data_IF_021335811785
#
_entry.id   IF_021335811785
#
_cell.length_a   1.000
_cell.length_b   1.000
_cell.length_c   1.000
_cell.angle_alpha   90.00
_cell.angle_beta   90.00
_cell.angle_gamma   90.00
#
_symmetry.space_group_name_H-M   'P 1'
#
loop_
_entity.id
_entity.type
_entity.pdbx_description
1 polymer ?
#
# COMPACT_ATOMS: atom_id res chain seq x y z
N UNK A 1 -1.47 -26.04 -3.35
CA UNK A 1 -0.80 -24.61 -3.57
C UNK A 1 -1.29 -23.59 -3.19
N UNK A 2 -0.62 -22.98 -2.59
CA UNK A 2 -1.71 -21.37 -2.12
C UNK A 2 -2.11 -20.55 -3.32
N UNK A 3 -3.14 -20.17 -3.07
CA UNK A 3 -3.69 -19.57 -4.07
C UNK A 3 -3.10 -17.87 -3.76
N UNK A 4 -3.06 -16.93 -4.89
CA UNK A 4 -2.46 -15.91 -4.58
C UNK A 4 -3.10 -14.54 -4.47
N UNK A 5 -2.54 -13.70 -3.34
CA UNK A 5 -3.36 -13.09 -2.42
C UNK A 5 -2.71 -11.77 -2.44
N UNK A 6 -3.53 -10.85 -2.42
CA UNK A 6 -2.86 -9.31 -1.95
C UNK A 6 -2.62 -9.24 -0.78
N UNK A 7 -1.42 -8.79 -0.26
CA UNK A 7 -1.54 -8.53 1.47
C UNK A 7 -0.88 -7.13 0.94
N UNK A 8 -2.37 -6.28 1.90
CA UNK A 8 -1.77 -4.94 2.22
C UNK A 8 -1.07 -4.33 3.73
N UNK A 9 -0.38 -3.96 3.72
CA UNK A 9 0.24 -3.17 5.21
C UNK A 9 -0.91 -1.65 4.89
N UNK A 10 -1.21 -0.99 6.16
CA UNK A 10 -1.92 0.53 5.90
C UNK A 10 -1.24 0.76 8.06
N UNK A 11 -0.52 2.13 7.47
CA UNK A 11 -0.28 2.80 8.72
C UNK A 11 -1.41 4.48 8.49
N UNK A 12 -1.93 3.98 9.50
CA UNK A 12 -2.94 5.50 9.39
C UNK A 12 -2.56 6.66 10.88
N UNK A 13 -2.04 7.94 10.09
CA UNK A 13 -1.56 8.94 10.70
C UNK A 13 -2.76 9.92 11.33
N UNK A 14 -2.46 10.26 12.63
CA UNK A 14 -3.59 11.20 12.80
C UNK A 14 -2.95 12.84 12.70
N UNK A 15 -3.18 13.73 13.11
CA UNK A 15 -3.31 14.95 13.53
C UNK A 15 -1.66 15.01 13.88
N UNK A 16 -0.97 15.93 13.74
CA UNK A 16 0.65 16.27 14.03
C UNK A 16 1.51 14.46 13.97
N UNK A 17 0.91 13.84 13.21
CA UNK A 17 1.48 12.62 12.39
C UNK A 17 1.85 11.73 13.43
N UNK A 18 1.04 11.95 14.80
CA UNK A 18 0.79 10.54 15.93
C UNK A 18 -0.21 9.38 15.14
N UNK A 19 0.59 8.04 14.95
CA UNK A 19 0.28 7.22 14.66
C UNK A 19 -0.99 6.53 15.36
N UNK A 20 -1.96 6.13 14.61
CA UNK A 20 -3.69 5.76 15.26
C UNK A 20 -4.23 4.13 15.15
N UNK A 21 -3.66 3.83 13.81
CA UNK A 21 -3.64 2.36 13.18
C UNK A 21 -2.91 1.84 12.27
N UNK A 22 -2.65 0.03 12.54
CA UNK A 22 -1.60 -0.31 11.77
C UNK A 22 -2.57 -1.98 11.91
N UNK A 23 -2.64 -2.15 10.32
CA UNK A 23 -3.67 -3.23 10.21
C UNK A 23 -3.05 -3.68 8.60
N UNK A 24 -3.09 -5.36 8.47
CA UNK A 24 -2.96 -5.82 7.37
C UNK A 24 -4.12 -6.45 7.03
N UNK A 25 -4.33 -6.30 5.52
CA UNK A 25 -5.20 -6.97 4.92
C UNK A 25 -5.03 -8.19 4.37
N UNK A 26 -5.76 -9.07 3.71
CA UNK A 26 -5.57 -9.96 2.96
C UNK A 26 -7.01 -9.89 1.94
N UNK A 27 -6.65 -9.70 0.52
CA UNK A 27 -7.59 -9.34 -0.41
C UNK A 27 -7.50 -10.76 -1.64
N UNK A 28 -8.49 -11.24 -1.82
CA UNK A 28 -8.76 -12.49 -2.72
C UNK A 28 -9.08 -12.12 -3.95
N UNK A 29 -8.40 -12.39 -5.03
CA UNK A 29 -7.73 -11.58 -6.06
C UNK A 29 -9.25 -12.44 -6.80
N UNK A 30 -10.03 -13.04 -6.78
CA UNK A 30 -11.64 -13.31 -7.20
C UNK A 30 -12.27 -12.68 -7.28
N UNK A 31 -11.89 -11.24 -5.90
CA UNK A 31 -13.09 -11.07 -5.36
C UNK A 31 -12.56 -9.45 -5.69
N UNK A 32 -11.54 -8.98 -5.42
CA UNK A 32 -10.65 -7.47 -5.34
C UNK A 32 -10.24 -7.90 -6.39
N UNK A 33 -9.97 -5.69 -6.75
CA UNK A 33 -9.31 -4.90 -7.76
C UNK A 33 -8.45 -3.68 -7.16
N UNK A 34 -7.40 -3.87 -6.93
CA UNK A 34 -6.83 -2.52 -6.39
C UNK A 34 -6.17 -1.57 -7.80
N UNK A 35 -6.65 -0.70 -7.32
CA UNK A 35 -6.35 0.63 -8.32
C UNK A 35 -5.70 2.00 -7.36
N UNK A 36 -4.82 3.10 -8.06
CA UNK A 36 -4.55 3.77 -7.56
C UNK A 36 -4.33 4.89 -8.79
N UNK A 37 -4.66 6.32 -9.05
CA UNK A 37 -4.89 7.24 -9.67
C UNK A 37 -3.82 8.40 -9.11
N UNK A 38 -2.44 8.21 -10.36
CA UNK A 38 -1.36 8.90 -10.17
C UNK A 38 -1.50 10.65 -10.64
N UNK A 39 -0.96 11.12 -10.41
CA UNK A 39 -1.23 12.79 -10.80
C UNK A 39 0.03 12.56 -12.29
N UNK A 40 -0.19 13.61 -12.88
CA UNK A 40 0.39 13.48 -14.45
C UNK A 40 2.00 14.29 -13.66
N UNK A 41 2.19 14.78 -13.27
CA UNK A 41 3.63 15.21 -12.67
C UNK A 41 3.43 15.50 -11.15
N UNK A 42 5.04 14.25 -10.72
CA UNK A 42 5.33 14.01 -9.36
C UNK A 42 5.88 15.54 -8.84
N UNK A 43 5.05 15.99 -8.22
CA UNK A 43 6.34 17.30 -7.43
C UNK A 43 7.64 16.88 -6.58
N UNK A 44 7.38 15.16 -6.26
CA UNK A 44 9.16 15.17 -5.78
C UNK A 44 8.98 13.68 -5.35
N UNK A 45 10.06 13.02 -5.04
CA UNK A 45 10.22 11.31 -5.19
C UNK A 45 9.13 10.97 -4.47
N UNK A 46 8.57 9.55 -4.60
CA UNK A 46 7.71 9.15 -3.79
C UNK A 46 6.43 9.80 -3.96
N UNK A 47 5.29 9.41 -4.81
CA UNK A 47 3.88 9.12 -4.73
C UNK A 47 3.55 8.37 -3.76
N UNK A 48 3.69 8.56 -2.40
CA UNK A 48 3.77 7.58 -1.86
C UNK A 48 4.24 6.21 -2.03
N UNK A 49 4.73 5.71 -3.31
CA UNK A 49 5.27 4.69 -4.06
C UNK A 49 6.34 4.54 -3.70
N UNK A 50 6.81 3.60 -2.92
CA UNK A 50 8.22 2.96 -3.08
C UNK A 50 8.49 1.67 -2.97
N UNK A 51 9.10 1.59 -4.56
CA UNK A 51 9.40 -0.02 -4.54
C UNK A 51 11.01 -0.40 -3.65
N UNK A 52 10.72 -0.90 -2.67
CA UNK A 52 11.41 -2.04 -1.69
C UNK A 52 11.53 -3.19 -2.76
N UNK A 53 12.80 -3.56 -3.02
CA UNK A 53 13.15 -4.37 -3.98
C UNK A 53 13.87 -5.30 -2.69
N UNK A 54 13.32 -6.61 -2.45
CA UNK A 54 14.26 -7.39 -1.58
C UNK A 54 15.50 -7.64 -1.85
N UNK A 55 16.19 -7.17 -1.11
CA UNK A 55 17.94 -8.00 -1.39
C UNK A 55 18.23 -8.89 -0.68
N UNK A 56 18.09 -10.36 -1.30
CA UNK A 56 18.54 -11.87 -0.59
C UNK A 56 19.72 -11.78 0.17
#
# INVERSE_FOLDING_TARGET
MGAPVLVLERISFGKGDKPLEVVEFHYRPERYRFSVTLPRTMPGPGAGIVERRSTD
#
